data_IF_343631263030
#
_entry.id   IF_343631263030
#
_cell.length_a   1.000
_cell.length_b   1.000
_cell.length_c   1.000
_cell.angle_alpha   90.00
_cell.angle_beta   90.00
_cell.angle_gamma   90.00
#
_symmetry.space_group_name_H-M   'P 1'
#
loop_
_entity.id
_entity.type
_entity.pdbx_description
1 polymer ?
#
# COMPACT_ATOMS: atom_id res chain seq x y z
N UNK A 1 10.29 -26.39 16.65
CA UNK A 1 8.98 -26.15 15.93
C UNK A 1 9.12 -26.10 14.32
N UNK A 2 8.02 -27.06 13.70
CA UNK A 2 7.92 -27.58 12.82
C UNK A 2 7.95 -27.09 11.30
N UNK A 3 8.98 -27.44 10.30
CA UNK A 3 9.11 -26.66 9.13
C UNK A 3 7.22 -26.70 8.90
N UNK A 4 6.34 -27.60 9.14
CA UNK A 4 5.59 -27.53 8.72
C UNK A 4 4.23 -26.79 9.49
N UNK A 5 4.56 -25.83 10.38
CA UNK A 5 4.23 -24.77 10.79
C UNK A 5 4.58 -23.46 9.92
N UNK A 6 5.56 -23.06 9.70
CA UNK A 6 6.49 -22.37 8.94
C UNK A 6 5.65 -22.16 7.19
N UNK A 7 5.80 -23.59 6.85
CA UNK A 7 5.18 -23.68 5.40
C UNK A 7 3.71 -23.30 5.38
N UNK A 8 2.69 -23.57 6.33
CA UNK A 8 1.68 -23.37 6.69
C UNK A 8 1.15 -21.94 7.05
N UNK A 9 2.10 -21.56 7.23
CA UNK A 9 2.08 -19.58 7.42
C UNK A 9 2.25 -19.30 6.74
N UNK A 10 3.12 -19.17 5.52
CA UNK A 10 3.65 -19.10 4.16
C UNK A 10 2.45 -18.64 3.45
N UNK A 11 1.91 -20.34 2.99
CA UNK A 11 0.97 -20.77 1.82
C UNK A 11 -0.55 -19.52 2.57
N UNK A 12 -1.29 -19.96 4.05
CA UNK A 12 -2.06 -18.65 4.32
C UNK A 12 -1.90 -17.56 4.23
N UNK A 13 -0.53 -16.81 4.70
CA UNK A 13 -0.46 -15.44 4.28
C UNK A 13 -0.68 -15.02 2.78
N UNK A 14 0.34 -15.67 1.73
CA UNK A 14 -0.19 -16.18 0.34
C UNK A 14 -1.78 -15.71 -0.18
N UNK A 15 -2.24 -17.02 0.70
CA UNK A 15 -3.51 -16.82 0.37
C UNK A 15 -5.01 -15.70 0.81
N UNK A 16 -4.42 -15.48 2.04
CA UNK A 16 -5.29 -14.45 2.44
C UNK A 16 -4.55 -12.41 1.87
N UNK A 17 -3.32 -12.46 1.59
CA UNK A 17 -2.51 -11.79 0.62
C UNK A 17 -3.46 -11.35 -0.70
N UNK A 18 -3.61 -12.86 -1.19
CA UNK A 18 -4.23 -12.90 -2.96
C UNK A 18 -5.33 -12.28 -2.72
N UNK A 19 -6.73 -12.73 -1.87
CA UNK A 19 -7.74 -12.78 -1.66
C UNK A 19 -8.02 -10.94 -1.22
N UNK A 20 -6.91 -10.38 -1.01
CA UNK A 20 -7.27 -8.99 -0.59
C UNK A 20 -6.81 -8.41 -1.86
N UNK A 21 -5.47 -8.76 -2.55
CA UNK A 21 -5.49 -8.62 -4.16
C UNK A 21 -6.87 -8.56 -4.89
N UNK A 22 -7.61 -9.49 -5.12
CA UNK A 22 -8.85 -9.73 -5.61
C UNK A 22 -10.02 -8.59 -5.19
N UNK A 23 -9.97 -8.49 -4.04
CA UNK A 23 -11.09 -7.80 -3.33
C UNK A 23 -10.77 -5.92 -3.88
N UNK A 24 -9.18 -5.90 -4.00
CA UNK A 24 -8.69 -4.22 -4.67
C UNK A 24 -9.35 -4.44 -5.70
N UNK A 25 -8.77 -5.81 -6.93
CA UNK A 25 -9.29 -5.72 -8.15
C UNK A 25 -10.99 -5.67 -8.74
N UNK A 26 -11.22 -6.07 -7.74
CA UNK A 26 -12.92 -5.95 -8.06
C UNK A 26 -13.26 -4.56 -8.05
N UNK A 27 -12.63 -4.24 -6.84
CA UNK A 27 -12.98 -2.43 -6.34
C UNK A 27 -13.09 -1.80 -7.65
N UNK A 28 -11.43 -2.07 -8.26
CA UNK A 28 -11.16 -0.99 -9.00
C UNK A 28 -11.96 -1.73 -10.69
N UNK A 29 -12.36 -2.86 -10.78
CA UNK A 29 -13.29 -3.12 -12.01
C UNK A 29 -14.76 -2.30 -11.29
N UNK A 30 -15.52 -2.61 -10.86
CA UNK A 30 -16.74 -1.33 -10.25
C UNK A 30 -16.36 -0.15 -10.70
N UNK A 31 -14.94 0.80 -10.34
CA UNK A 31 -14.76 1.91 -9.74
C UNK A 31 -14.77 2.80 -11.83
N UNK A 32 -14.05 1.72 -12.23
CA UNK A 32 -13.95 1.93 -13.89
C UNK A 32 -15.09 1.75 -14.59
N UNK A 33 -16.24 0.96 -14.19
CA UNK A 33 -17.98 0.87 -14.65
C UNK A 33 -18.67 1.93 -14.29
N UNK A 34 -18.42 2.48 -13.10
CA UNK A 34 -19.21 3.28 -12.37
C UNK A 34 -18.37 5.08 -12.83
N UNK A 35 -18.05 5.21 -13.73
CA UNK A 35 -17.52 6.37 -14.17
C UNK A 35 -16.20 7.05 -13.23
N UNK A 36 -16.28 6.18 -12.44
CA UNK A 36 -14.88 6.87 -10.99
C UNK A 36 -13.42 6.28 -11.54
N UNK A 37 -13.48 6.56 -13.00
CA UNK A 37 -12.56 5.79 -13.76
C UNK A 37 -10.84 6.39 -13.56
N UNK A 38 -10.55 7.55 -13.04
CA UNK A 38 -9.26 7.98 -12.18
C UNK A 38 -8.88 6.78 -10.60
N UNK A 39 -9.70 6.76 -10.12
CA UNK A 39 -9.96 5.89 -8.98
C UNK A 39 -10.04 4.63 -9.33
N UNK A 40 -10.42 4.01 -10.36
CA UNK A 40 -9.97 2.63 -10.71
C UNK A 40 -9.07 2.46 -10.92
N UNK A 41 -8.24 3.25 -11.78
CA UNK A 41 -6.71 3.02 -12.12
C UNK A 41 -5.97 3.49 -11.34
N UNK A 42 -6.23 3.80 -10.17
CA UNK A 42 -5.22 4.15 -9.01
C UNK A 42 -5.34 2.39 -8.02
N UNK A 43 -6.62 2.16 -7.96
CA UNK A 43 -7.13 0.60 -7.12
C UNK A 43 -6.23 -0.82 -8.20
N UNK A 44 -6.10 -0.27 -10.06
CA UNK A 44 -5.30 -1.57 -10.55
C UNK A 44 -3.89 -0.89 -10.37
N UNK A 45 -3.23 0.05 -10.22
CA UNK A 45 -2.02 0.77 -9.64
C UNK A 45 -1.57 0.00 -8.20
N UNK A 46 -2.25 -0.01 -7.11
CA UNK A 46 -2.00 -0.90 -6.26
C UNK A 46 -2.09 -2.28 -6.35
N UNK A 47 -2.89 -3.11 -6.98
CA UNK A 47 -2.76 -4.37 -7.24
C UNK A 47 -1.50 -4.30 -8.21
N UNK A 48 -0.91 -3.67 -9.24
CA UNK A 48 0.02 -4.02 -10.18
C UNK A 48 1.48 -4.09 -9.20
N UNK A 49 1.37 -2.88 -8.32
CA UNK A 49 2.50 -2.46 -7.56
C UNK A 49 2.14 -4.02 -6.30
N UNK A 50 1.27 -4.41 -5.76
CA UNK A 50 1.67 -5.08 -4.97
C UNK A 50 1.38 -6.49 -5.21
N UNK A 51 1.38 -6.71 -6.31
CA UNK A 51 1.49 -8.10 -7.31
C UNK A 51 3.23 -8.31 -7.89
N UNK A 52 3.88 -6.77 -7.81
CA UNK A 52 5.08 -7.17 -8.23
C UNK A 52 6.56 -8.07 -7.88
N UNK A 53 6.11 -8.40 -6.36
CA UNK A 53 7.04 -9.74 -5.99
C UNK A 53 6.61 -10.82 -6.54
N UNK A 54 5.73 -11.45 -6.24
CA UNK A 54 5.43 -12.50 -7.11
C UNK A 54 5.21 -12.82 -8.35
N UNK A 55 5.32 -11.87 -8.99
CA UNK A 55 5.51 -11.72 -10.96
C UNK A 55 6.85 -11.69 -10.90
N UNK A 56 7.85 -11.01 -10.39
CA UNK A 56 9.50 -10.97 -10.06
C UNK A 56 10.10 -12.28 -9.73
N UNK A 57 9.56 -12.88 -8.80
CA UNK A 57 10.34 -13.84 -8.06
C UNK A 57 9.98 -14.91 -8.34
N UNK A 58 9.00 -14.97 -9.51
CA UNK A 58 7.74 -15.98 -10.29
C UNK A 58 7.44 -17.19 -8.71
N UNK A 59 7.53 -16.57 -7.36
CA UNK A 59 6.64 -17.67 -6.47
C UNK A 59 5.73 -16.52 -6.21
N UNK A 60 4.43 -17.28 -5.82
CA UNK A 60 2.70 -17.00 -5.74
C UNK A 60 2.89 -16.44 -3.80
N UNK A 61 3.87 -16.85 -3.09
CA UNK A 61 4.47 -17.00 -2.13
C UNK A 61 4.67 -15.64 -1.51
N UNK A 62 5.58 -15.20 -1.76
CA UNK A 62 6.54 -13.96 -2.22
C UNK A 62 5.43 -13.04 -2.44
N UNK A 63 4.85 -12.55 -1.30
CA UNK A 63 3.72 -11.41 -1.40
C UNK A 63 4.19 -10.36 -0.08
N UNK A 64 4.04 -9.24 -0.05
CA UNK A 64 3.82 -7.96 1.01
C UNK A 64 2.74 -8.62 1.93
N UNK A 65 3.03 -8.44 2.81
CA UNK A 65 2.13 -9.18 4.43
C UNK A 65 1.04 -8.56 4.32
N UNK A 66 -0.06 -9.74 4.63
CA UNK A 66 -1.38 -9.06 4.55
C UNK A 66 -1.95 -7.86 5.16
N UNK A 67 -1.38 -7.76 6.62
CA UNK A 67 -1.97 -6.16 6.97
C UNK A 67 -1.93 -5.54 6.22
N UNK A 68 -0.91 -4.90 5.61
CA UNK A 68 -0.42 -3.89 4.80
C UNK A 68 -1.98 -3.55 3.25
N UNK A 69 -1.64 -5.45 2.71
CA UNK A 69 -2.96 -5.11 1.83
C UNK A 69 -4.14 -5.34 2.17
N UNK A 70 -4.22 -5.62 3.78
CA UNK A 70 -6.15 -5.26 4.32
C UNK A 70 -6.29 -3.82 5.04
N UNK A 71 -5.17 -3.26 4.80
CA UNK A 71 -5.40 -1.94 5.22
C UNK A 71 -6.09 -0.76 3.81
N UNK A 72 -5.12 -1.65 2.54
CA UNK A 72 -5.40 -0.78 1.24
C UNK A 72 -7.26 -1.38 0.60
N UNK A 73 -7.07 -2.76 0.92
CA UNK A 73 -8.45 -3.42 0.80
C UNK A 73 -9.62 -2.34 1.59
N UNK A 74 -9.24 -2.48 2.58
CA UNK A 74 -10.83 -1.44 3.55
C UNK A 74 -10.15 -0.39 2.81
N UNK A 75 -9.45 0.42 2.91
CA UNK A 75 -9.40 1.99 2.50
C UNK A 75 -10.45 1.72 0.95
N UNK A 76 -9.90 0.73 0.15
CA UNK A 76 -10.77 1.00 -1.90
C UNK A 76 -11.68 0.52 -1.27
N UNK A 77 -12.38 -0.31 -0.72
CA UNK A 77 -13.91 -0.72 -0.31
C UNK A 77 -14.68 0.35 0.12
N UNK A 78 -14.06 0.65 1.00
CA UNK A 78 -15.03 2.14 2.32
C UNK A 78 -15.21 3.09 1.10
N UNK A 79 -14.18 3.29 -0.03
CA UNK A 79 -14.59 4.68 -0.76
C UNK A 79 -15.00 4.19 -1.98
N UNK A 80 -15.31 2.87 -2.62
CA UNK A 80 -15.80 2.14 -3.54
C UNK A 80 -17.79 2.19 -3.15
N UNK A 81 -18.13 2.19 -1.53
CA UNK A 81 -19.28 2.02 -1.31
C UNK A 81 -19.74 3.53 -0.36
N UNK A 82 -18.72 4.59 -0.63
CA UNK A 82 -18.37 6.05 0.03
C UNK A 82 -18.87 6.20 1.34
N UNK A 83 -18.13 5.10 1.77
CA UNK A 83 -17.93 5.25 3.63
C UNK A 83 -16.68 6.17 3.37
N UNK A 84 -17.15 7.33 3.94
CA UNK A 84 -15.75 8.15 4.39
C UNK A 84 -14.89 8.19 3.44
N UNK A 85 -15.83 8.56 1.98
CA UNK A 85 -15.04 8.04 0.67
C UNK A 85 -13.35 9.10 0.02
N UNK A 86 -13.65 10.40 1.09
CA UNK A 86 -12.16 11.23 1.03
C UNK A 86 -11.27 10.61 1.86
N UNK A 87 -11.67 10.31 2.92
CA UNK A 87 -10.54 9.69 4.43
C UNK A 87 -9.99 8.48 3.52
N UNK A 88 -11.05 7.18 3.01
CA UNK A 88 -10.72 6.28 2.23
C UNK A 88 -9.68 6.57 1.41
N UNK A 89 -9.91 7.31 0.46
CA UNK A 89 -8.77 7.66 -0.69
C UNK A 89 -7.61 7.94 -0.24
N UNK A 90 -7.06 9.07 1.12
CA UNK A 90 -6.02 9.12 1.33
C UNK A 90 -5.75 8.22 2.14
N UNK A 91 -5.99 7.28 2.97
CA UNK A 91 -5.29 5.79 3.48
C UNK A 91 -5.01 4.55 2.49
N UNK A 92 -6.22 4.90 1.21
CA UNK A 92 -5.77 4.40 -0.26
C UNK A 92 -4.11 4.43 -1.03
N UNK A 93 -3.87 6.35 -0.75
CA UNK A 93 -2.80 6.96 -0.93
C UNK A 93 -1.93 6.09 -0.18
N UNK A 94 -1.71 6.19 1.34
CA UNK A 94 -0.66 5.67 2.27
C UNK A 94 -0.53 4.91 2.40
N UNK A 95 -2.04 3.87 2.08
CA UNK A 95 -1.46 1.88 1.65
C UNK A 95 -0.10 2.04 0.67
N UNK A 96 -0.95 2.20 -0.62
CA UNK A 96 0.39 2.25 -1.70
C UNK A 96 1.51 2.65 -1.16
N UNK A 97 1.46 3.44 -0.85
CA UNK A 97 2.73 4.36 -0.42
C UNK A 97 3.73 3.59 0.54
N UNK A 98 2.99 2.70 1.22
CA UNK A 98 3.76 1.57 2.61
C UNK A 98 4.08 0.29 1.86
N UNK A 99 3.04 0.02 0.95
CA UNK A 99 3.90 -1.32 -0.19
C UNK A 99 4.97 -1.21 -0.87
N UNK A 100 4.85 0.05 -1.66
CA UNK A 100 6.08 0.70 -2.27
C UNK A 100 7.13 0.62 -1.59
N UNK A 101 7.10 1.17 0.10
CA UNK A 101 8.44 1.11 0.59
C UNK A 101 8.50 0.29 1.19
N UNK A 102 7.77 -1.19 1.64
CA UNK A 102 8.09 -2.11 2.05
C UNK A 102 8.46 -3.09 0.83
N UNK A 103 8.21 -2.89 -0.21
CA UNK A 103 8.47 -3.73 -1.50
C UNK A 103 10.56 -3.37 -1.49
N UNK A 104 10.00 -1.68 -0.98
CA UNK A 104 11.81 -1.22 -1.81
C UNK A 104 12.76 -1.96 0.06
N UNK A 105 12.16 -1.98 0.98
CA UNK A 105 13.11 -2.84 2.03
C UNK A 105 13.29 -4.65 2.42
N UNK A 106 12.09 -5.43 1.68
CA UNK A 106 12.44 -6.23 1.49
C UNK A 106 13.05 -6.87 0.26
N UNK A 107 12.39 -6.63 -1.00
CA UNK A 107 13.25 -7.30 -1.91
C UNK A 107 14.26 -6.28 -2.90
N UNK A 108 14.59 -5.57 -2.25
CA UNK A 108 16.06 -4.51 -2.48
C UNK A 108 17.39 -4.63 -1.20
N UNK A 109 18.10 -4.47 -1.75
CA UNK A 109 19.28 -4.54 -0.73
C UNK A 109 19.34 -3.51 -0.24
N UNK A 110 18.38 -2.46 -0.30
CA UNK A 110 18.43 -1.46 0.60
C UNK A 110 18.42 -1.92 2.00
N UNK A 111 18.54 -1.29 3.20
CA UNK A 111 17.93 -1.61 4.56
C UNK A 111 17.87 -0.19 5.12
N UNK A 112 16.37 -0.23 5.65
CA UNK A 112 15.92 0.61 6.07
C UNK A 112 15.98 0.45 7.45
N UNK A 113 16.34 1.58 8.56
CA UNK A 113 15.82 1.61 9.92
C UNK A 113 13.97 1.87 9.84
N UNK A 114 13.46 1.04 10.89
CA UNK A 114 11.94 1.31 11.17
C UNK A 114 11.43 2.55 11.36
N UNK A 115 12.48 3.60 11.92
CA UNK A 115 11.49 5.21 12.06
C UNK A 115 12.25 5.57 10.48
N UNK A 116 13.20 5.84 9.77
CA UNK A 116 13.22 6.04 8.07
C UNK A 116 12.63 5.18 7.63
N UNK A 117 12.13 3.81 7.65
CA UNK A 117 10.69 3.68 6.94
C UNK A 117 9.55 4.34 7.08
N UNK A 118 8.96 4.82 8.30
CA UNK A 118 8.14 5.18 8.05
C UNK A 118 7.66 6.82 7.77
N UNK A 119 9.07 7.55 7.91
CA UNK A 119 9.09 8.69 7.56
C UNK A 119 9.35 8.98 6.14
N UNK A 120 9.59 7.72 5.55
CA UNK A 120 9.83 7.67 3.90
C UNK A 120 8.63 7.26 3.57
N UNK A 121 8.07 6.64 4.07
CA UNK A 121 6.78 6.25 3.55
C UNK A 121 5.69 7.37 3.64
N UNK A 122 5.62 8.34 4.78
CA UNK A 122 4.73 10.02 4.77
C UNK A 122 5.34 10.35 3.25
N UNK A 123 6.82 10.64 3.36
CA UNK A 123 7.36 11.30 1.84
C UNK A 123 6.71 11.01 0.95
N UNK A 124 6.40 9.54 0.53
CA UNK A 124 6.07 8.75 -0.22
C UNK A 124 4.66 8.84 -0.74
N UNK A 125 4.10 9.42 0.37
CA UNK A 125 2.52 9.27 0.73
C UNK A 125 2.08 10.90 -0.06
N UNK A 126 2.45 11.84 0.83
CA UNK A 126 2.84 12.95 0.31
C UNK A 126 3.17 13.47 -1.43
N UNK A 127 4.34 12.56 -1.63
CA UNK A 127 4.36 12.51 -3.31
C UNK A 127 3.43 12.21 -3.96
N UNK A 128 2.97 10.89 -3.49
CA UNK A 128 1.65 10.36 -4.48
C UNK A 128 0.41 11.54 -4.27
N UNK A 129 0.60 12.00 -3.42
CA UNK A 129 -0.76 12.63 -3.22
C UNK A 129 -0.14 13.30 -4.06
N UNK A 130 0.60 14.50 -4.32
CA UNK A 130 1.05 15.30 -5.19
C UNK A 130 0.91 15.07 -6.71
N UNK A 131 1.03 13.72 -7.05
CA UNK A 131 0.78 13.08 -8.30
C UNK A 131 -0.56 13.23 -8.20
N UNK A 132 -0.93 12.80 -7.76
CA UNK A 132 -2.66 12.47 -7.39
C UNK A 132 -3.16 13.79 -7.95
N UNK A 133 -3.38 14.67 -7.35
CA UNK A 133 -3.51 16.19 -7.68
C UNK A 133 -3.30 16.54 -9.01
N UNK A 134 -2.04 16.44 -9.42
CA UNK A 134 -1.85 16.53 -10.73
C UNK A 134 -2.62 15.56 -11.97
N UNK A 135 -3.04 14.56 -11.47
CA UNK A 135 -3.71 13.33 -12.34
C UNK A 135 -5.25 13.95 -12.16
N UNK A 136 -5.53 15.05 -11.47
CA UNK A 136 -7.23 15.21 -10.80
C UNK A 136 -7.20 16.44 -11.33
N UNK A 137 -6.13 17.45 -11.73
CA UNK A 137 -5.97 18.73 -13.03
C UNK A 137 -6.59 18.41 -14.44
N UNK A 138 -5.68 16.98 -14.28
CA UNK A 138 -5.77 17.03 -15.94
C UNK A 138 -7.22 16.16 -16.29
N UNK A 139 -7.29 15.62 -15.47
CA UNK A 139 -8.84 14.73 -15.46
C UNK A 139 -9.63 16.20 -15.56
N UNK A 140 -9.64 16.91 -15.01
CA UNK A 140 -10.91 18.06 -14.34
C UNK A 140 -10.92 18.50 -16.16
N UNK A 141 -9.70 18.83 -16.41
CA UNK A 141 -9.25 19.52 -17.59
C UNK A 141 -9.80 18.88 -19.22
N UNK A 142 -9.58 17.49 -19.35
CA UNK A 142 -9.79 17.02 -20.56
C UNK A 142 -11.24 16.11 -20.68
N UNK A 143 -11.21 15.43 -19.24
CA UNK A 143 -12.34 14.70 -19.20
C UNK A 143 -13.76 14.93 -18.53
N UNK A 144 -13.72 16.49 -17.98
CA UNK A 144 -14.53 17.44 -17.43
C UNK A 144 -15.18 17.02 -16.19
N UNK A 145 -14.49 16.04 -15.71
CA UNK A 145 -14.56 15.95 -13.79
C UNK A 145 -14.18 17.31 -12.91
N UNK A 146 -14.64 17.09 -12.09
CA UNK A 146 -14.83 17.83 -10.98
C UNK A 146 -13.78 17.37 -9.20
N UNK A 147 -12.78 16.70 -9.47
CA UNK A 147 -12.22 16.73 -8.10
C UNK A 147 -11.77 17.97 -7.54
N UNK A 148 -11.27 19.36 -8.07
CA UNK A 148 -10.98 20.14 -7.27
C UNK A 148 -11.57 21.01 -7.45
N UNK A 149 -11.82 21.63 -6.62
CA UNK A 149 -13.08 22.67 -6.11
C UNK A 149 -12.68 23.97 -6.08
N UNK A 150 -11.68 24.17 -5.03
CA UNK A 150 -10.67 25.57 -4.82
C UNK A 150 -9.22 24.89 -4.11
N UNK A 151 -9.02 26.15 -4.31
CA UNK A 151 -6.97 26.01 -3.85
C UNK A 151 -7.01 25.61 -2.50
N UNK A 152 -7.79 25.63 -1.59
CA UNK A 152 -8.03 25.78 -0.01
C UNK A 152 -8.33 24.61 0.32
N UNK A 153 -9.28 23.72 -0.22
CA UNK A 153 -9.65 22.10 -0.30
C UNK A 153 -8.45 21.44 -0.78
N UNK A 154 -7.61 22.10 -1.54
CA UNK A 154 -6.34 21.15 -1.86
C UNK A 154 -5.56 21.16 -0.85
N UNK A 155 -5.33 22.47 -0.71
CA UNK A 155 -4.18 22.89 0.52
C UNK A 155 -4.40 21.62 1.82
N UNK A 156 -5.73 21.44 2.32
CA UNK A 156 -6.20 21.43 3.33
C UNK A 156 -6.20 19.61 2.63
N UNK A 157 -6.17 19.24 1.70
CA UNK A 157 -5.84 17.94 1.08
C UNK A 157 -4.77 17.50 1.59
N UNK A 158 -3.67 17.74 1.08
CA UNK A 158 -2.31 17.91 1.41
C UNK A 158 -2.00 17.49 3.00
N UNK A 159 -2.75 18.70 3.92
CA UNK A 159 -2.92 18.50 5.34
C UNK A 159 -3.12 17.46 5.88
N UNK A 160 -4.40 17.09 5.24
CA UNK A 160 -4.89 15.76 5.89
C UNK A 160 -4.21 14.74 5.31
N UNK A 161 -4.23 14.72 4.24
CA UNK A 161 -2.90 13.37 3.69
C UNK A 161 -1.48 13.05 4.37
N UNK A 162 -1.59 13.74 5.04
CA UNK A 162 0.21 13.94 5.63
C UNK A 162 0.02 13.44 7.05
N UNK A 163 -1.47 14.02 8.15
CA UNK A 163 -1.52 13.10 9.51
C UNK A 163 -2.18 11.76 8.97
N UNK A 164 -2.59 11.51 7.70
CA UNK A 164 -2.84 10.16 7.55
C UNK A 164 -1.86 9.15 7.47
N UNK A 165 -1.06 9.53 6.09
CA UNK A 165 0.36 9.05 6.27
C UNK A 165 0.86 8.87 7.65
N UNK A 166 1.19 9.57 8.42
CA UNK A 166 1.53 9.62 9.88
C UNK A 166 1.06 8.48 10.65
N UNK A 167 -0.18 8.22 10.57
CA UNK A 167 -1.12 7.76 11.68
C UNK A 167 -1.05 6.54 10.78
N UNK A 168 -1.31 6.00 9.91
CA UNK A 168 -1.34 5.07 8.90
C UNK A 168 0.48 4.26 9.18
N UNK A 169 1.16 5.05 8.92
CA UNK A 169 2.97 4.55 9.49
C UNK A 169 2.98 4.73 10.39
N UNK A 170 2.39 5.59 11.27
CA UNK A 170 2.39 4.61 12.69
C UNK A 170 1.84 3.61 13.19
N UNK A 171 0.92 2.98 12.96
CA UNK A 171 0.13 2.11 13.08
C UNK A 171 0.97 0.70 12.64
N UNK A 172 1.69 0.43 11.60
CA UNK A 172 2.57 -0.25 10.89
C UNK A 172 4.10 -0.40 11.18
N UNK A 173 4.43 1.00 11.92
CA UNK A 173 5.58 0.84 12.63
C UNK A 173 5.18 -0.11 14.01
N UNK A 174 4.22 1.01 14.72
CA UNK A 174 3.94 -0.13 16.34
C UNK A 174 3.73 -2.00 15.41
N UNK A 175 2.94 -2.13 14.76
CA UNK A 175 2.57 -3.40 14.28
C UNK A 175 4.10 -4.65 13.63
N UNK A 176 5.22 -3.83 12.87
CA UNK A 176 6.11 -4.76 13.14
C UNK A 176 6.71 -4.41 14.08
N UNK A 177 6.83 -3.26 14.99
CA UNK A 177 7.88 -3.50 16.34
C UNK A 177 7.11 -4.74 17.10
N UNK A 178 5.83 -5.28 17.39
CA UNK A 178 5.49 -6.28 18.15
C UNK A 178 5.22 -7.46 17.15
N UNK A 179 4.76 -7.71 16.16
CA UNK A 179 4.69 -8.65 15.41
C UNK A 179 5.57 -9.22 14.42
N UNK A 180 6.91 -9.89 14.80
CA UNK A 180 7.51 -10.97 13.99
C UNK A 180 6.83 -10.83 12.34
N UNK A 181 7.25 -10.51 11.10
CA UNK A 181 6.33 -10.85 10.39
C UNK A 181 6.76 -12.45 9.82
N UNK A 182 5.83 -13.27 10.06
CA UNK A 182 5.16 -14.53 9.47
C UNK A 182 6.01 -14.75 7.94
N UNK A 183 7.01 -15.55 8.05
CA UNK A 183 7.35 -15.03 6.53
C UNK A 183 8.76 -14.52 6.15
N UNK A 184 9.46 -13.33 7.05
CA UNK A 184 10.54 -13.03 7.10
C UNK A 184 11.76 -13.85 7.03
N UNK A 185 12.00 -13.65 5.75
CA UNK A 185 13.02 -14.63 4.93
C UNK A 185 14.47 -14.84 6.25
N UNK A 186 14.77 -15.94 6.83
CA UNK A 186 15.47 -15.73 7.96
C UNK A 186 17.03 -15.68 7.44
N UNK A 187 17.78 -13.68 7.64
CA UNK A 187 18.78 -14.02 6.66
C UNK A 187 19.74 -14.29 7.88
N UNK A 188 20.67 -15.54 7.14
CA UNK A 188 21.30 -16.25 7.64
C UNK A 188 22.63 -15.39 8.32
N UNK A 189 22.22 -14.97 9.43
CA UNK A 189 23.30 -13.79 10.15
C UNK A 189 24.83 -14.40 9.98
N UNK A 190 25.64 -13.47 9.25
CA UNK A 190 27.34 -13.84 8.49
C UNK A 190 27.94 -13.42 9.79
N UNK A 191 27.70 -14.23 11.07
CA UNK A 191 28.52 -14.40 11.61
C UNK A 191 29.68 -15.70 12.26
N UNK A 192 30.51 -15.32 10.75
CA UNK A 192 31.71 -16.37 10.56
C UNK A 192 32.72 -15.51 9.52
N UNK A 193 34.00 -14.83 10.31
CA UNK A 193 35.10 -14.36 10.08
C UNK A 193 35.76 -13.28 10.72
N UNK A 194 36.37 -13.91 12.27
CA UNK A 194 37.49 -13.51 12.60
C UNK A 194 38.24 -14.20 13.43
N UNK A 195 39.32 -14.80 12.38
CA UNK A 195 40.08 -15.24 13.00
C UNK A 195 41.08 -14.18 13.18
#
# INVERSE_FOLDING_TARGET
>A
MAFSELVNSERVNAVVGWAMIAIVALGAAESLLTTATLWGGLSLFIVAVASLPALTTRNWKEMVSWPVLSVAAVAVVARAIDVFSEIAGYVAIASLALVIVVEVDVFTPVELSNRFAVVFAVLTTMAIEALWIVAQFFSDTWLGTRFLRSQTELQEDIVIVTVVGFAVGGVFYWYFTRFEPVGAVDRPANHARTR
#
